data_IF_974123285619
#
_entry.id   IF_974123285619
#
_cell.length_a   1.000
_cell.length_b   1.000
_cell.length_c   1.000
_cell.angle_alpha   90.00
_cell.angle_beta   90.00
_cell.angle_gamma   90.00
#
_symmetry.space_group_name_H-M   'P 1'
#
loop_
_entity.id
_entity.type
_entity.pdbx_description
1 polymer ?
#
# COMPACT_ATOMS: atom_id res chain seq x y z
N UNK A 1 6.93 20.72 -8.71
CA UNK A 1 6.86 22.35 -9.30
C UNK A 1 7.13 23.50 -8.06
N UNK A 2 6.23 23.17 -6.75
CA UNK A 2 6.39 24.20 -5.59
C UNK A 2 8.02 23.90 -5.20
N UNK A 3 8.30 22.57 -4.76
CA UNK A 3 9.66 22.57 -4.65
C UNK A 3 10.77 23.50 -4.62
N UNK A 4 10.76 22.65 -6.83
CA UNK A 4 11.54 23.52 -7.59
C UNK A 4 11.34 25.22 -7.98
N UNK A 5 10.47 25.67 -7.74
CA UNK A 5 10.36 26.55 -7.59
C UNK A 5 10.47 27.63 -5.97
N UNK A 6 10.92 26.79 -4.97
CA UNK A 6 11.04 27.44 -3.48
C UNK A 6 13.00 27.22 -3.54
N UNK A 7 13.66 26.52 -4.63
CA UNK A 7 14.97 26.56 -4.68
C UNK A 7 15.34 25.39 -3.53
N UNK A 8 15.05 24.30 -3.41
CA UNK A 8 14.90 23.34 -2.53
C UNK A 8 16.75 22.92 -2.55
N UNK A 9 17.69 22.65 -1.32
CA UNK A 9 19.14 22.17 -1.58
C UNK A 9 19.43 20.69 -2.31
N UNK A 10 18.00 19.61 -1.33
CA UNK A 10 18.92 18.28 -1.85
C UNK A 10 17.71 18.15 -3.33
N UNK A 11 18.11 16.97 -3.85
CA UNK A 11 17.49 16.18 -4.93
C UNK A 11 16.44 15.60 -4.21
N UNK A 12 15.18 15.43 -4.94
CA UNK A 12 13.77 15.02 -4.67
C UNK A 12 13.32 14.33 -5.12
N UNK A 13 12.98 12.93 -5.40
CA UNK A 13 12.20 12.03 -5.74
C UNK A 13 10.99 11.59 -4.91
N UNK A 14 10.16 10.90 -5.85
CA UNK A 14 8.57 10.70 -4.68
C UNK A 14 8.26 9.59 -6.00
N UNK A 15 7.89 8.97 -5.03
CA UNK A 15 6.30 8.15 -5.08
C UNK A 15 4.94 8.39 -4.79
N UNK A 16 4.10 8.37 -6.39
CA UNK A 16 2.51 8.62 -6.23
C UNK A 16 2.04 7.35 -5.27
N UNK A 17 1.40 8.29 -4.09
CA UNK A 17 0.48 7.05 -3.23
C UNK A 17 -0.68 6.65 -3.85
N UNK A 18 -0.78 5.51 -3.95
CA UNK A 18 -1.47 4.54 -4.66
C UNK A 18 -3.14 4.83 -3.80
N UNK A 19 -3.47 5.12 -2.49
CA UNK A 19 -4.41 5.45 -2.01
C UNK A 19 -4.78 6.98 -2.40
N UNK A 20 -3.81 8.28 -2.37
CA UNK A 20 -4.49 9.30 -2.92
C UNK A 20 -4.63 9.42 -4.74
N UNK A 21 -4.46 8.58 -5.15
CA UNK A 21 -4.93 8.07 -6.52
C UNK A 21 -6.65 7.89 -6.75
N UNK A 22 -6.65 6.53 -5.46
CA UNK A 22 -8.03 5.91 -5.02
C UNK A 22 -8.89 7.45 -4.39
N UNK A 23 -8.38 8.10 -3.48
CA UNK A 23 -9.31 9.27 -3.02
C UNK A 23 -9.46 10.05 -4.20
N UNK A 24 -9.01 10.50 -5.19
CA UNK A 24 -9.36 11.53 -5.94
C UNK A 24 -10.32 10.75 -7.24
N UNK A 25 -10.52 9.73 -7.57
CA UNK A 25 -11.47 9.17 -7.91
C UNK A 25 -12.56 8.36 -7.53
N UNK A 26 -12.00 7.83 -6.20
CA UNK A 26 -13.12 7.21 -5.69
C UNK A 26 -14.04 7.72 -4.19
N UNK A 27 -12.79 8.16 -3.76
CA UNK A 27 -13.00 9.00 -2.28
C UNK A 27 -12.59 8.03 -1.19
N UNK A 28 -13.36 7.97 -0.40
CA UNK A 28 -13.14 6.91 0.71
C UNK A 28 -13.78 5.55 0.92
N UNK A 29 -14.78 5.74 0.03
CA UNK A 29 -16.13 3.99 -0.26
C UNK A 29 -15.28 3.01 -0.37
N UNK A 30 -15.69 2.35 0.77
CA UNK A 30 -15.49 0.52 0.95
C UNK A 30 -16.13 -0.33 -0.31
N UNK A 31 -15.96 0.09 -1.52
CA UNK A 31 -16.24 -1.22 -2.58
C UNK A 31 -15.11 -1.19 -3.14
N UNK A 32 -15.20 -2.26 -4.45
CA UNK A 32 -14.00 -1.98 -5.56
C UNK A 32 -14.23 -0.89 -6.73
N UNK A 33 -13.10 -0.32 -7.27
CA UNK A 33 -13.02 0.23 -8.48
C UNK A 33 -13.87 -0.19 -9.75
N UNK A 34 -14.64 0.56 -10.06
CA UNK A 34 -15.44 0.22 -11.85
C UNK A 34 -14.26 0.28 -12.49
N UNK A 35 -14.61 -0.43 -13.63
CA UNK A 35 -13.77 -0.54 -15.09
C UNK A 35 -13.33 1.06 -15.22
N UNK A 36 -14.23 1.85 -15.40
CA UNK A 36 -14.46 3.47 -15.64
C UNK A 36 -12.92 3.98 -15.13
N UNK A 37 -13.37 4.08 -13.49
CA UNK A 37 -12.75 3.96 -12.34
C UNK A 37 -11.14 3.96 -12.48
N UNK A 38 -10.68 2.58 -12.72
CA UNK A 38 -9.52 1.77 -12.83
C UNK A 38 -8.70 2.64 -14.06
N UNK A 39 -9.32 2.63 -15.02
CA UNK A 39 -8.77 3.25 -16.52
C UNK A 39 -8.27 5.28 -15.93
N UNK A 40 -9.44 5.72 -15.35
CA UNK A 40 -9.28 6.98 -15.03
C UNK A 40 -7.92 7.22 -14.17
N UNK A 41 -8.32 6.48 -13.02
CA UNK A 41 -6.84 6.03 -12.50
C UNK A 41 -5.39 5.72 -12.86
N UNK A 42 -5.59 4.98 -13.67
CA UNK A 42 -4.57 4.89 -14.97
C UNK A 42 -3.85 5.84 -15.07
N UNK A 43 -4.69 6.66 -16.32
CA UNK A 43 -4.12 8.14 -16.47
C UNK A 43 -3.84 8.87 -15.65
N UNK A 44 -4.21 8.80 -14.37
CA UNK A 44 -3.66 9.65 -13.08
C UNK A 44 -2.12 9.39 -13.40
N UNK A 45 -2.42 7.67 -13.00
CA UNK A 45 -0.52 7.02 -12.73
C UNK A 45 0.34 7.55 -13.84
N UNK A 46 -0.32 7.34 -15.01
CA UNK A 46 0.61 7.50 -16.43
C UNK A 46 1.02 9.11 -16.35
N UNK A 47 0.35 10.14 -16.02
CA UNK A 47 0.78 11.74 -16.11
C UNK A 47 1.72 11.76 -15.06
N UNK A 48 1.76 10.90 -13.71
CA UNK A 48 2.47 11.10 -13.03
C UNK A 48 4.06 10.62 -13.18
N UNK A 49 3.78 9.60 -13.95
CA UNK A 49 5.17 9.27 -14.41
C UNK A 49 5.75 10.22 -15.58
N UNK A 50 5.04 10.22 -16.26
CA UNK A 50 5.61 11.35 -16.86
C UNK A 50 5.84 12.48 -16.82
N UNK A 51 5.40 12.80 -15.22
CA UNK A 51 6.27 13.65 -14.57
C UNK A 51 7.86 13.64 -13.56
N UNK A 52 7.82 12.23 -13.85
CA UNK A 52 9.41 12.18 -12.94
C UNK A 52 8.84 10.97 -11.62
N UNK A 53 7.21 10.43 -11.06
CA UNK A 53 7.46 9.74 -10.10
C UNK A 53 8.45 8.53 -10.52
N UNK A 54 9.05 7.91 -9.36
CA UNK A 54 9.62 7.07 -9.11
C UNK A 54 8.70 5.60 -9.56
N UNK A 55 7.33 5.72 -9.03
CA UNK A 55 6.57 4.53 -9.23
C UNK A 55 5.60 5.00 -8.06
N UNK A 56 4.71 3.65 -7.45
CA UNK A 56 3.47 3.60 -6.99
C UNK A 56 3.70 3.46 -4.89
N UNK A 57 3.61 4.21 -4.30
CA UNK A 57 3.62 3.53 -3.20
C UNK A 57 2.07 3.40 -2.42
N UNK A 58 2.53 2.20 -1.97
CA UNK A 58 0.55 1.92 -1.41
C UNK A 58 0.82 1.70 0.58
N UNK A 59 -0.04 1.51 1.30
CA UNK A 59 -0.24 1.23 2.61
C UNK A 59 -1.33 0.67 3.35
N UNK A 60 -1.62 -0.75 3.11
CA UNK A 60 -2.37 -1.63 2.78
C UNK A 60 -3.07 -2.01 3.77
N UNK A 61 -3.10 -1.21 5.09
CA UNK A 61 -3.62 -1.46 6.23
C UNK A 61 -4.95 -0.07 6.83
N UNK A 62 -4.20 1.31 6.08
CA UNK A 62 -4.83 2.13 6.20
C UNK A 62 -5.86 2.53 5.00
N UNK A 63 -7.15 2.70 6.01
CA UNK A 63 -8.32 3.13 4.73
C UNK A 63 -7.94 4.63 4.03
N UNK A 64 -8.09 4.57 2.76
CA UNK A 64 -8.49 4.14 2.31
C UNK A 64 -7.95 3.10 0.71
N UNK A 65 -6.46 3.17 1.29
CA UNK A 65 -6.02 1.85 0.69
C UNK A 65 -6.12 0.20 0.68
N UNK A 66 -6.14 -0.23 1.95
CA UNK A 66 -7.34 -1.10 2.47
C UNK A 66 -8.24 -1.60 1.56
N UNK A 67 -8.63 -0.61 0.66
CA UNK A 67 -10.30 -0.88 -0.02
C UNK A 67 -10.04 -1.42 -1.09
N UNK A 68 -8.46 -0.77 -1.59
CA UNK A 68 -7.76 -1.79 -3.14
C UNK A 68 -7.93 -3.38 -3.08
N UNK A 69 -8.21 -3.60 -4.30
CA UNK A 69 -8.04 -5.16 -4.75
C UNK A 69 -6.45 -5.03 -5.35
N UNK A 70 -6.19 -6.62 -5.01
CA UNK A 70 -4.79 -6.65 -5.91
C UNK A 70 -5.28 -6.60 -7.20
N UNK A 71 -6.34 -6.62 -7.56
CA UNK A 71 -6.38 -6.62 -9.49
C UNK A 71 -6.49 -4.91 -9.41
N UNK A 72 -6.73 -4.06 -8.52
CA UNK A 72 -6.56 -2.95 -8.99
C UNK A 72 -5.29 -2.52 -8.78
N UNK A 73 -4.58 -2.70 -7.58
CA UNK A 73 -3.07 -2.57 -7.44
C UNK A 73 -2.16 -2.96 -8.73
N UNK A 74 -2.53 -4.17 -9.35
CA UNK A 74 -2.11 -4.96 -10.60
C UNK A 74 -2.31 -3.88 -11.73
N UNK A 75 -3.61 -3.49 -11.90
CA UNK A 75 -3.62 -2.20 -12.81
C UNK A 75 -3.10 -1.38 -13.24
N UNK A 76 -2.86 -0.91 -12.23
CA UNK A 76 -1.77 0.63 -11.92
C UNK A 76 -0.38 0.32 -11.91
N UNK A 77 -0.01 -0.61 -11.50
CA UNK A 77 1.09 -0.82 -11.67
C UNK A 77 1.99 -1.36 -12.80
N UNK A 78 0.93 -1.93 -13.79
CA UNK A 78 0.49 -2.41 -15.40
C UNK A 78 1.26 -0.83 -16.17
N UNK A 79 1.26 0.58 -15.55
CA UNK A 79 1.41 1.45 -16.27
C UNK A 79 2.85 2.16 -15.39
N UNK A 80 3.08 1.62 -14.22
CA UNK A 80 4.32 2.16 -13.62
C UNK A 80 5.35 1.15 -14.59
N UNK A 81 5.25 -0.27 -14.47
CA UNK A 81 5.96 -1.23 -15.37
C UNK A 81 6.43 -0.61 -16.76
N UNK A 82 5.57 0.27 -17.37
CA UNK A 82 5.81 0.91 -18.58
C UNK A 82 6.99 2.14 -18.91
N UNK A 83 7.27 2.56 -17.58
CA UNK A 83 8.29 3.79 -17.54
C UNK A 83 9.58 3.01 -16.33
N UNK A 84 9.57 1.82 -16.84
CA UNK A 84 10.68 1.20 -15.21
C UNK A 84 10.40 1.74 -14.50
N UNK A 85 9.23 1.79 -13.49
CA UNK A 85 9.38 2.22 -11.83
C UNK A 85 9.29 1.15 -11.56
N UNK A 86 8.80 1.04 -10.29
CA UNK A 86 9.09 0.56 -9.09
C UNK A 86 7.17 0.68 -8.35
N UNK A 87 6.76 -0.83 -7.66
CA UNK A 87 6.14 -1.01 -6.89
C UNK A 87 6.92 -1.08 -5.21
N UNK A 88 6.39 -0.16 -4.51
CA UNK A 88 6.45 -0.32 -2.72
C UNK A 88 5.12 -0.17 -1.92
N UNK A 89 5.71 -1.13 -1.17
CA UNK A 89 4.21 -1.11 -0.24
C UNK A 89 4.69 -1.21 1.31
N UNK A 90 4.05 -0.72 2.18
CA UNK A 90 3.58 -1.52 3.26
C UNK A 90 2.34 -2.42 3.30
N UNK A 91 2.78 -3.53 3.84
CA UNK A 91 2.01 -4.43 3.26
C UNK A 91 0.88 -4.82 3.92
N UNK A 92 -0.35 -5.59 3.47
CA UNK A 92 -1.69 -5.39 3.52
C UNK A 92 -1.62 -6.01 5.17
N UNK A 93 -0.73 -6.71 5.93
CA UNK A 93 -0.81 -6.86 7.08
C UNK A 93 0.65 -7.86 7.24
N UNK A 94 1.62 -7.61 8.30
CA UNK A 94 2.59 -7.52 8.85
C UNK A 94 2.79 -8.56 9.93
N UNK A 95 1.56 -8.90 10.49
CA UNK A 95 1.29 -9.80 11.41
C UNK A 95 0.88 -11.16 11.25
N UNK A 96 0.40 -11.77 11.69
CA UNK A 96 -0.37 -12.97 11.41
C UNK A 96 -0.25 -13.75 10.11
N UNK A 97 -0.82 -13.04 8.97
CA UNK A 97 -0.97 -13.00 7.54
C UNK A 97 -0.21 -12.30 7.06
N UNK A 98 1.01 -12.02 7.30
CA UNK A 98 2.21 -11.65 6.73
C UNK A 98 2.79 -12.66 5.82
N UNK A 99 2.74 -13.74 5.19
CA UNK A 99 2.84 -14.27 4.51
C UNK A 99 1.68 -14.22 3.33
N UNK A 100 0.62 -14.43 3.44
CA UNK A 100 -0.60 -14.04 2.59
C UNK A 100 -0.31 -12.27 1.89
N UNK A 101 0.15 -11.39 2.33
CA UNK A 101 0.35 -10.17 2.32
C UNK A 101 1.55 -10.26 1.30
N UNK A 102 2.57 -10.68 1.69
CA UNK A 102 3.59 -10.88 0.88
C UNK A 102 3.49 -11.29 -0.77
N UNK A 103 2.60 -12.38 -0.20
CA UNK A 103 2.11 -13.43 -2.06
C UNK A 103 1.64 -12.50 -2.54
N UNK A 104 0.60 -11.55 -2.11
CA UNK A 104 -0.50 -10.25 -2.60
C UNK A 104 0.83 -9.58 -3.32
N UNK A 105 1.80 -8.82 -2.75
CA UNK A 105 2.98 -8.13 -3.25
C UNK A 105 3.65 -8.74 -4.99
N UNK A 106 4.10 -9.92 -4.36
CA UNK A 106 4.85 -10.71 -5.27
C UNK A 106 3.96 -11.02 -6.60
N UNK A 107 2.56 -11.21 -6.16
CA UNK A 107 1.98 -11.26 -7.64
C UNK A 107 1.45 -10.09 -8.49
N UNK A 108 1.29 -9.10 -7.66
CA UNK A 108 1.17 -8.09 -8.08
C UNK A 108 2.52 -7.75 -8.92
N UNK A 109 3.85 -7.97 -8.44
CA UNK A 109 5.01 -8.02 -9.29
C UNK A 109 5.33 -8.59 -10.30
N UNK A 110 4.59 -9.91 -10.51
CA UNK A 110 4.56 -10.63 -11.12
C UNK A 110 3.47 -10.11 -12.43
N UNK A 111 2.73 -10.30 -11.91
CA UNK A 111 1.44 -9.65 -12.93
C UNK A 111 1.24 -7.92 -13.82
N UNK A 112 1.86 -7.12 -13.12
CA UNK A 112 2.48 -6.47 -13.59
C UNK A 112 3.64 -5.89 -14.40
N UNK A 113 4.41 -7.05 -13.74
CA UNK A 113 6.01 -6.80 -14.46
C UNK A 113 6.92 -5.82 -14.15
N UNK A 114 6.54 -5.32 -12.91
CA UNK A 114 6.91 -4.72 -11.93
C UNK A 114 8.22 -4.85 -10.83
N UNK A 115 9.04 -3.95 -10.83
CA UNK A 115 10.41 -4.45 -9.72
C UNK A 115 9.34 -3.86 -8.32
N UNK A 116 9.76 -4.24 -7.34
CA UNK A 116 8.93 -4.57 -6.05
C UNK A 116 9.75 -3.81 -4.81
N UNK A 117 9.27 -3.59 -3.82
CA UNK A 117 10.12 -3.19 -2.60
C UNK A 117 9.05 -3.60 -1.56
N UNK A 118 9.82 -4.22 -0.51
CA UNK A 118 8.83 -4.84 0.85
C UNK A 118 9.21 -3.45 1.82
N UNK A 119 7.91 -2.45 2.01
CA UNK A 119 8.66 -1.30 3.06
C UNK A 119 8.96 -1.93 4.57
N UNK A 120 9.64 -1.43 5.07
CA UNK A 120 10.35 -2.01 6.62
C UNK A 120 9.58 -3.49 6.32
N UNK A 121 10.21 -4.37 6.00
CA UNK A 121 9.74 -5.90 6.43
C UNK A 121 10.23 -6.31 7.66
N UNK A 122 9.48 -7.19 8.18
CA UNK A 122 9.02 -7.38 9.31
C UNK A 122 8.03 -8.16 9.81
N UNK A 123 8.42 -9.17 10.78
CA UNK A 123 7.40 -10.14 11.22
C UNK A 123 6.42 -9.55 12.40
N UNK A 124 5.83 -8.81 12.64
CA UNK A 124 5.63 -8.04 13.85
C UNK A 124 4.79 -8.99 14.80
N UNK A 125 5.14 -8.28 16.09
CA UNK A 125 4.55 -9.27 17.25
C UNK A 125 5.41 -10.65 17.38
N UNK A 126 5.77 -10.70 18.82
CA UNK A 126 6.39 -12.09 19.31
C UNK A 126 6.25 -13.63 18.61
N UNK A 127 4.25 -13.26 18.84
CA UNK A 127 4.33 -14.93 18.27
C UNK A 127 4.53 -15.42 16.76
N UNK A 128 4.98 -14.58 15.93
CA UNK A 128 5.10 -14.25 14.39
C UNK A 128 6.63 -14.57 13.79
N UNK A 129 7.37 -14.10 15.31
CA UNK A 129 9.27 -14.25 14.36
C UNK A 129 9.47 -15.43 13.99
N UNK A 130 8.61 -16.82 14.25
CA UNK A 130 9.15 -17.66 13.52
C UNK A 130 8.71 -18.32 11.85
N UNK A 131 8.17 -16.84 11.68
CA UNK A 131 7.74 -16.35 10.28
C UNK A 131 8.46 -15.53 8.90
N UNK A 132 9.77 -15.41 9.74
CA UNK A 132 11.05 -14.78 9.24
C UNK A 132 11.61 -15.59 8.12
N UNK A 133 12.26 -16.89 8.31
CA UNK A 133 12.77 -18.19 7.44
C UNK A 133 11.89 -17.92 6.43
N UNK A 134 10.30 -18.34 6.58
CA UNK A 134 9.63 -18.67 5.33
C UNK A 134 9.28 -17.58 4.54
N UNK A 135 9.19 -16.23 5.22
CA UNK A 135 8.99 -14.66 4.40
C UNK A 135 10.62 -14.58 3.53
N UNK A 136 11.82 -14.45 4.35
CA UNK A 136 13.03 -14.79 3.09
C UNK A 136 13.32 -15.58 1.94
N UNK A 137 12.72 -17.01 2.37
CA UNK A 137 12.17 -18.34 1.25
C UNK A 137 11.10 -17.93 0.11
N UNK A 138 10.43 -17.30 0.73
CA UNK A 138 9.28 -16.82 -0.61
C UNK A 138 9.49 -15.53 -1.71
N UNK A 139 10.57 -14.68 -1.06
CA UNK A 139 11.20 -13.60 -1.35
C UNK A 139 12.76 -14.20 -2.55
N UNK A 140 13.34 -15.07 -1.72
CA UNK A 140 14.39 -15.41 -2.86
C UNK A 140 13.64 -16.70 -3.75
N UNK A 141 12.44 -17.04 -3.51
CA UNK A 141 12.10 -18.42 -4.48
C UNK A 141 11.93 -17.05 -5.79
N UNK A 142 10.95 -15.67 -5.57
CA UNK A 142 10.53 -15.00 -6.09
C UNK A 142 11.69 -14.18 -7.30
N UNK A 143 12.41 -13.93 -6.41
CA UNK A 143 13.82 -13.57 -6.91
C UNK A 143 14.14 -14.64 -8.15
N UNK A 144 14.45 -16.06 -7.71
CA UNK A 144 14.91 -17.30 -8.35
C UNK A 144 14.28 -17.83 -10.05
N UNK A 145 12.98 -17.23 -9.84
CA UNK A 145 12.00 -16.56 -11.02
C UNK A 145 12.44 -15.76 -11.63
N UNK A 146 12.83 -15.11 -11.13
CA UNK A 146 13.56 -13.36 -12.02
C UNK A 146 13.07 -12.23 -11.69
N UNK A 147 12.02 -12.54 -11.06
CA UNK A 147 11.02 -11.21 -10.19
C UNK A 147 12.30 -10.13 -9.46
N UNK A 148 12.04 -8.75 -9.40
CA UNK A 148 12.93 -7.64 -8.82
C UNK A 148 12.63 -7.75 -7.66
N UNK A 149 12.61 -8.18 -6.75
CA UNK A 149 12.41 -7.88 -5.09
C UNK A 149 13.28 -7.54 -4.31
N UNK A 150 13.40 -6.31 -3.77
CA UNK A 150 13.84 -6.14 -2.29
C UNK A 150 13.17 -6.07 -1.74
N UNK A 151 13.75 -5.72 -0.14
CA UNK A 151 13.08 -4.65 0.89
C UNK A 151 14.23 -3.85 1.92
N UNK A 152 13.69 -3.24 2.54
CA UNK A 152 14.16 -2.05 3.49
C UNK A 152 13.83 -2.73 4.97
N UNK A 153 14.79 -2.57 6.28
CA UNK A 153 13.95 -2.79 7.52
C UNK A 153 14.97 -1.73 8.05
N UNK A 154 14.38 -1.03 9.55
CA UNK A 154 14.65 0.14 10.44
C UNK A 154 15.17 -1.09 11.47
N UNK A 155 16.48 -0.23 12.15
CA UNK A 155 17.48 -1.17 12.92
C UNK A 155 16.42 -0.89 14.70
N UNK A 156 15.70 -0.90 14.62
CA UNK A 156 14.88 -0.05 15.71
C UNK A 156 13.83 -1.63 16.25
N UNK A 157 13.84 -1.60 17.88
CA UNK A 157 13.35 -2.74 18.23
C UNK A 157 11.77 -2.32 18.69
N UNK A 158 11.44 -1.39 17.94
CA UNK A 158 10.01 -1.18 18.34
C UNK A 158 9.35 -0.53 16.65
N UNK A 159 8.15 -0.21 16.77
CA UNK A 159 7.47 0.30 15.81
C UNK A 159 6.63 1.60 16.07
N UNK A 160 6.53 2.58 15.26
CA UNK A 160 5.35 3.71 15.42
C UNK A 160 4.06 3.44 14.55
N UNK A 161 2.79 4.10 14.75
CA UNK A 161 1.78 4.12 13.88
C UNK A 161 0.73 5.11 14.52
N UNK A 162 0.08 5.41 13.22
CA UNK A 162 -1.06 5.91 13.94
C UNK A 162 -2.06 5.65 14.35
N UNK A 163 -2.59 6.74 15.58
CA UNK A 163 -4.54 5.51 15.95
C UNK A 163 -5.14 5.11 14.80
N UNK A 164 -4.76 5.53 13.86
CA UNK A 164 -5.70 5.39 12.48
C UNK A 164 -5.07 3.51 12.19
N UNK A 165 -3.76 3.21 12.65
CA UNK A 165 -3.80 2.26 12.06
C UNK A 165 -4.32 0.80 12.82
N UNK A 166 -4.73 0.99 14.37
CA UNK A 166 -5.31 -0.05 15.31
C UNK A 166 -6.92 0.50 15.44
N UNK A 167 -7.05 1.01 14.25
CA UNK A 167 -8.74 1.15 13.91
C UNK A 167 -9.24 0.46 12.84
N UNK A 168 -10.10 -0.23 13.00
CA UNK A 168 -10.66 -1.51 12.00
C UNK A 168 -11.29 -0.31 10.38
N UNK A 169 -10.41 -1.32 9.70
CA UNK A 169 -10.58 0.02 8.44
C UNK A 169 -12.38 0.30 8.10
N UNK A 170 -13.42 -0.80 8.30
CA UNK A 170 -14.76 -0.87 7.93
C UNK A 170 -15.14 0.79 8.89
N UNK A 171 -14.47 1.35 9.89
CA UNK A 171 -15.03 2.08 11.37
C UNK A 171 -14.54 3.10 9.87
N UNK A 172 -13.38 3.34 9.26
CA UNK A 172 -12.90 4.83 8.39
C UNK A 172 -13.59 5.15 7.37
N UNK A 173 -14.78 4.14 6.27
CA UNK A 173 -15.32 4.59 5.84
C UNK A 173 -15.89 6.01 5.56
N UNK A 174 -15.93 6.28 4.43
CA UNK A 174 -16.64 7.76 4.52
C UNK A 174 -15.72 8.98 4.56
N UNK A 175 -14.44 8.57 5.56
CA UNK A 175 -13.51 9.54 5.31
C UNK A 175 -13.81 9.93 7.07
N UNK A 176 -12.71 11.04 7.30
CA UNK A 176 -12.48 11.43 8.95
C UNK A 176 -13.86 11.64 9.57
N UNK A 177 -15.10 12.92 8.97
CA UNK A 177 -16.00 13.00 9.41
C UNK A 177 -17.13 11.94 9.91
N UNK A 178 -17.29 11.26 8.97
CA UNK A 178 -17.95 10.09 9.01
C UNK A 178 -17.59 8.80 9.65
N UNK A 179 -16.09 8.83 9.61
CA UNK A 179 -15.41 7.99 11.18
C UNK A 179 -15.64 8.48 12.41
N UNK A 180 -15.88 9.76 12.80
CA UNK A 180 -15.87 10.38 14.20
C UNK A 180 -17.58 10.06 14.53
N UNK A 181 -18.24 10.05 13.45
CA UNK A 181 -19.93 10.37 13.77
C UNK A 181 -20.11 8.86 14.01
N UNK A 182 -19.62 7.58 13.05
CA UNK A 182 -19.69 6.06 13.61
C UNK A 182 -19.03 5.58 14.69
N UNK A 183 -18.40 6.70 15.41
CA UNK A 183 -17.62 6.35 16.76
C UNK A 183 -18.59 6.40 17.49
N UNK A 184 -19.58 7.72 17.86
CA UNK A 184 -20.63 7.94 18.12
C UNK A 184 -22.04 7.38 18.62
N UNK A 185 -21.90 6.21 17.36
CA UNK A 185 -23.09 4.92 17.31
C UNK A 185 -22.63 3.85 18.58
N UNK A 186 -23.74 3.69 19.52
CA UNK A 186 -23.43 2.66 20.47
C UNK A 186 -23.20 1.15 19.65
N UNK A 187 -24.34 0.48 18.55
CA UNK A 187 -23.97 0.12 18.15
C UNK A 187 -22.50 -0.87 17.49
N UNK A 188 -21.56 0.34 16.55
CA UNK A 188 -20.51 0.65 15.86
C UNK A 188 -19.33 0.21 17.44
N UNK A 189 -19.65 1.23 18.31
CA UNK A 189 -18.94 0.87 19.75
C UNK A 189 -19.03 -0.55 19.92
N UNK A 190 -19.97 -1.20 20.19
CA UNK A 190 -20.30 -2.59 20.49
C UNK A 190 -19.11 -3.30 19.82
N UNK A 191 -19.36 -3.49 18.00
CA UNK A 191 -18.93 -3.79 17.23
C UNK A 191 -17.76 -4.07 17.76
N UNK A 192 -16.60 -2.56 17.08
CA UNK A 192 -15.42 -2.50 17.91
C UNK A 192 -14.77 -3.05 18.93
N UNK A 193 -15.63 -3.21 19.95
CA UNK A 193 -14.96 -3.54 21.74
C UNK A 193 -14.80 -5.51 21.15
N UNK A 194 -15.06 -5.93 19.90
CA UNK A 194 -14.89 -7.37 19.79
C UNK A 194 -13.96 -7.32 18.27
N UNK A 195 -13.73 -6.39 18.00
CA UNK A 195 -13.07 -6.75 16.18
C UNK A 195 -11.27 -6.37 16.92
#
# INVERSE_FOLDING_TARGET
EKLIKNKVSPNIASFLGAATVRIQHIGYANRKASFLEINEMQKTVKTSMEEGAMGIGSSLIYAPGDYADTEELIALNKIVSEYNGMYISHMRNEDNRVIEALEELITIAREAKVSAEIYHLKASRRPNWHLLDTIIEHVENAQKEGLKITADMYTYPASSTGLTGVIPTWVQEGGHKAWINRMKEPKARKRLLKD
#
